data_IF_093270816805
#
_entry.id   IF_093270816805
#
_cell.length_a   1.000
_cell.length_b   1.000
_cell.length_c   1.000
_cell.angle_alpha   90.00
_cell.angle_beta   90.00
_cell.angle_gamma   90.00
#
_symmetry.space_group_name_H-M   'P 1'
#
loop_
_entity.id
_entity.type
_entity.pdbx_description
1 polymer ?
#
# COMPACT_ATOMS: atom_id res chain seq x y z
N UNK A 1 -11.14 3.58 -3.64
CA UNK A 1 -10.24 4.35 -3.81
C UNK A 1 -9.49 3.18 -4.01
N UNK A 2 -8.69 2.59 -5.35
CA UNK A 2 -7.43 1.48 -5.50
C UNK A 2 -6.61 2.53 -5.99
N UNK A 3 -5.16 1.86 -5.46
CA UNK A 3 -4.11 2.05 -5.67
C UNK A 3 -3.08 1.56 -5.60
N UNK A 4 -2.62 1.35 -6.45
CA UNK A 4 -1.09 0.55 -6.86
C UNK A 4 0.11 1.01 -6.95
N UNK A 5 1.38 0.74 -6.42
CA UNK A 5 3.05 1.12 -7.16
C UNK A 5 3.88 -0.23 -6.64
N UNK A 6 5.01 0.29 -7.28
CA UNK A 6 6.10 -0.54 -6.65
C UNK A 6 6.87 -0.61 -5.53
N UNK A 7 7.25 -1.45 -5.23
CA UNK A 7 7.98 -1.93 -3.86
C UNK A 7 9.20 -2.50 -3.89
N UNK A 8 9.68 -2.30 -2.83
CA UNK A 8 11.33 -3.29 -2.93
C UNK A 8 10.94 -4.70 -2.84
N UNK A 9 12.42 -4.73 -3.90
CA UNK A 9 12.38 -6.37 -4.45
C UNK A 9 12.48 -5.67 -6.76
N UNK A 10 11.58 -4.76 -6.66
CA UNK A 10 11.02 -4.38 -8.20
C UNK A 10 11.87 -4.22 -8.65
N UNK A 11 13.38 -3.58 -8.01
CA UNK A 11 14.47 -3.30 -9.05
C UNK A 11 15.10 -4.59 -9.42
N UNK A 12 15.03 -6.09 -9.15
CA UNK A 12 15.68 -7.15 -9.61
C UNK A 12 15.08 -7.15 -11.15
N UNK A 13 14.12 -6.41 -11.35
CA UNK A 13 12.82 -6.73 -12.68
C UNK A 13 13.10 -5.85 -13.71
N UNK A 14 13.62 -4.63 -13.17
CA UNK A 14 14.27 -3.46 -13.99
C UNK A 14 15.39 -2.26 -13.32
N UNK A 15 15.46 -1.58 -14.05
CA UNK A 15 16.56 -0.30 -13.42
C UNK A 15 15.64 0.72 -12.86
N UNK A 16 15.15 1.08 -11.44
CA UNK A 16 14.16 1.83 -11.29
C UNK A 16 15.28 3.35 -11.61
N UNK A 17 14.37 4.49 -11.86
CA UNK A 17 15.22 5.94 -12.07
C UNK A 17 15.46 6.72 -10.51
N UNK A 18 15.32 6.45 -9.91
CA UNK A 18 15.47 6.00 -8.53
C UNK A 18 14.47 4.94 -7.48
N UNK A 19 15.61 4.06 -6.55
CA UNK A 19 15.15 3.64 -6.04
C UNK A 19 14.55 4.12 -4.87
N UNK A 20 14.07 5.30 -4.34
CA UNK A 20 13.33 5.77 -3.32
C UNK A 20 12.13 6.06 -3.83
N UNK A 21 12.03 5.73 -4.98
CA UNK A 21 10.11 5.26 -5.63
C UNK A 21 9.67 3.39 -5.38
N UNK A 22 10.06 3.32 -4.44
CA UNK A 22 9.88 1.82 -3.80
C UNK A 22 9.75 1.58 -3.27
N UNK A 23 8.82 1.60 -2.53
CA UNK A 23 7.90 1.19 -1.43
C UNK A 23 8.68 -0.03 -0.68
N UNK A 24 8.81 0.32 0.88
CA UNK A 24 9.15 -0.62 2.10
C UNK A 24 8.05 -1.28 2.23
N UNK A 25 7.94 -2.87 2.42
CA UNK A 25 7.01 -2.95 3.31
C UNK A 25 5.95 -2.57 3.89
N UNK A 26 4.82 -2.78 3.74
CA UNK A 26 3.79 -2.32 4.67
C UNK A 26 3.70 -0.52 4.54
N UNK A 27 4.50 -0.01 4.14
CA UNK A 27 4.48 1.28 3.79
C UNK A 27 3.14 2.39 2.90
N UNK A 28 2.51 1.34 2.32
CA UNK A 28 1.59 2.05 1.07
C UNK A 28 0.24 1.43 2.23
N UNK A 29 0.14 1.11 2.97
CA UNK A 29 -0.70 1.04 4.29
C UNK A 29 -0.21 2.21 5.39
N UNK A 30 0.23 2.20 5.56
CA UNK A 30 1.04 3.22 6.97
C UNK A 30 0.70 4.40 6.46
N UNK A 31 0.80 5.05 5.25
CA UNK A 31 0.53 6.28 4.92
C UNK A 31 -0.54 6.67 4.99
N UNK A 32 -1.86 5.88 4.37
CA UNK A 32 -3.25 5.49 3.75
C UNK A 32 -4.28 5.36 5.22
N UNK A 33 -3.56 4.83 6.55
CA UNK A 33 -4.60 4.18 7.20
C UNK A 33 -4.99 4.93 7.70
N UNK A 34 -4.08 6.13 8.36
CA UNK A 34 -4.71 7.59 9.27
C UNK A 34 -5.76 7.99 8.26
N UNK A 35 -6.45 8.13 6.83
CA UNK A 35 -7.13 9.04 6.38
C UNK A 35 -8.23 8.03 5.80
N UNK A 36 -7.80 6.73 5.57
CA UNK A 36 -8.92 6.19 4.82
C UNK A 36 -8.69 4.47 6.08
N UNK A 37 -9.98 4.09 5.35
CA UNK A 37 -10.33 2.71 5.95
C UNK A 37 -9.86 1.88 4.61
N UNK A 38 -8.68 1.06 4.93
CA UNK A 38 -8.66 -0.04 4.19
C UNK A 38 -9.05 -1.40 4.18
N UNK A 39 -9.70 -2.04 2.86
CA UNK A 39 -10.53 -2.51 2.73
C UNK A 39 -9.42 -3.94 2.65
N UNK A 40 -8.56 -3.70 1.96
CA UNK A 40 -7.78 -5.18 1.23
C UNK A 40 -6.38 -4.21 1.02
N UNK A 41 -5.32 -5.09 1.28
CA UNK A 41 -3.82 -5.17 1.09
C UNK A 41 -3.22 -6.31 0.81
N UNK A 42 -2.20 -5.79 -0.61
CA UNK A 42 -1.65 -7.09 -1.12
C UNK A 42 -0.08 -6.44 -1.48
N UNK A 43 0.64 -7.44 -0.86
CA UNK A 43 2.07 -6.98 -1.47
C UNK A 43 2.95 -8.33 -1.80
N UNK A 44 3.90 -8.42 -3.07
CA UNK A 44 4.12 -9.72 -3.60
C UNK A 44 4.60 -9.34 -4.68
N UNK A 45 5.26 -10.17 -5.30
CA UNK A 45 6.05 -10.60 -6.13
C UNK A 45 4.82 -11.14 -7.68
N UNK A 46 4.67 -10.77 -8.87
CA UNK A 46 4.03 -11.26 -9.69
C UNK A 46 4.94 -11.58 -10.26
N UNK A 47 4.60 -12.46 -11.70
CA UNK A 47 5.54 -12.77 -12.24
C UNK A 47 4.95 -13.07 -14.04
N UNK A 48 3.58 -12.66 -14.06
CA UNK A 48 2.49 -13.01 -15.32
C UNK A 48 1.32 -11.67 -14.73
N UNK A 49 1.38 -10.86 -15.62
CA UNK A 49 1.87 -10.86 -17.46
C UNK A 49 3.46 -9.80 -17.36
N UNK A 50 3.76 -9.38 -16.14
CA UNK A 50 5.25 -8.57 -16.31
C UNK A 50 5.54 -8.89 -14.58
N UNK A 51 7.05 -9.40 -14.37
CA UNK A 51 7.43 -9.57 -13.47
C UNK A 51 7.78 -8.37 -13.16
N UNK A 52 7.30 -8.33 -11.43
CA UNK A 52 6.96 -6.91 -10.48
C UNK A 52 6.93 -7.15 -9.31
N UNK A 53 7.35 -6.44 -8.59
CA UNK A 53 7.39 -6.11 -6.95
C UNK A 53 6.25 -5.34 -6.97
N UNK A 54 4.76 -4.96 -6.49
CA UNK A 54 4.18 -4.13 -5.40
C UNK A 54 3.44 -4.06 -4.47
N UNK A 55 2.57 -3.15 -4.05
CA UNK A 55 2.02 -3.20 -3.25
C UNK A 55 0.64 -2.60 -3.63
N UNK A 56 -0.60 -3.09 -3.36
CA UNK A 56 -1.78 -2.41 -3.78
C UNK A 56 -2.80 -2.37 -2.53
N UNK A 57 -3.47 -1.58 -2.56
CA UNK A 57 -4.56 -1.26 -1.39
C UNK A 57 -6.25 -0.98 -2.54
N UNK A 58 -7.11 -1.54 -1.28
CA UNK A 58 -8.54 -0.94 -1.47
C UNK A 58 -8.80 -0.37 -0.41
N UNK A 59 -9.48 0.68 -0.35
CA UNK A 59 -9.85 1.55 0.81
C UNK A 59 -11.02 2.70 0.62
N UNK A 60 -11.51 3.14 1.13
CA UNK A 60 -12.76 4.00 1.07
C UNK A 60 -12.56 5.09 2.01
N UNK A 61 -13.33 6.64 1.75
CA UNK A 61 -13.39 7.42 3.09
C UNK A 61 -14.33 7.64 3.65
N UNK A 62 -13.90 6.99 4.83
CA UNK A 62 -14.50 6.72 6.22
C UNK A 62 -13.41 7.06 7.29
N UNK A 63 -14.12 6.95 8.61
CA UNK A 63 -13.49 6.59 9.64
C UNK A 63 -12.54 5.69 9.86
N UNK A 64 -11.41 5.70 10.16
CA UNK A 64 -10.29 5.39 10.44
C UNK A 64 -10.11 4.40 11.85
N UNK A 65 -9.80 3.10 11.94
CA UNK A 65 -10.22 2.48 13.39
C UNK A 65 -9.77 3.60 14.35
N UNK A 66 -8.57 4.29 14.14
CA UNK A 66 -8.15 5.36 15.41
C UNK A 66 -9.61 6.31 15.80
N UNK A 67 -10.51 6.93 14.19
CA UNK A 67 -11.80 7.05 14.60
C UNK A 67 -12.66 7.25 15.00
N UNK A 68 -12.47 5.37 15.06
CA UNK A 68 -13.70 4.71 15.61
C UNK A 68 -13.29 4.44 17.44
N UNK A 69 -12.07 3.96 17.80
CA UNK A 69 -11.60 4.41 19.23
C UNK A 69 -11.90 5.40 19.88
N UNK A 70 -11.58 6.37 19.42
CA UNK A 70 -11.83 7.78 19.51
C UNK A 70 -13.09 8.08 20.39
N UNK A 71 -13.66 7.67 19.48
CA UNK A 71 -15.57 7.62 19.50
C UNK A 71 -15.97 7.36 20.28
N UNK A 72 -15.48 6.03 21.04
CA UNK A 72 -16.31 5.36 22.02
C UNK A 72 -15.49 5.31 23.62
N UNK A 73 -14.64 6.29 23.57
CA UNK A 73 -13.64 6.46 24.58
C UNK A 73 -14.72 8.08 25.40
N UNK A 74 -15.58 8.11 24.68
CA UNK A 74 -16.61 9.44 25.29
C UNK A 74 -17.31 9.07 25.95
#
# INVERSE_FOLDING_TARGET
ILMETFADGNQEFGRPRNRDFLLAPGELIRVFSPSLQIISYEHGKELVPRKCVRQRICARKGKCLADLIRSECV
#
